data_IF_212225950812
#
_entry.id   IF_212225950812
#
_cell.length_a   1.000
_cell.length_b   1.000
_cell.length_c   1.000
_cell.angle_alpha   90.00
_cell.angle_beta   90.00
_cell.angle_gamma   90.00
#
_symmetry.space_group_name_H-M   'P 1'
#
loop_
_entity.id
_entity.type
_entity.pdbx_description
1 polymer ?
#
# COMPACT_ATOMS: atom_id res chain seq x y z
N UNK A 1 15.78 -49.10 8.90
CA UNK A 1 16.31 -48.13 8.94
C UNK A 1 16.27 -48.51 6.88
N UNK A 2 15.07 -47.39 7.18
CA UNK A 2 15.27 -45.82 7.17
C UNK A 2 16.36 -45.48 5.46
N UNK A 3 15.85 -44.99 4.49
CA UNK A 3 14.59 -43.68 4.48
C UNK A 3 14.31 -43.90 3.12
N UNK A 4 13.09 -43.70 2.33
CA UNK A 4 12.48 -42.58 1.73
C UNK A 4 13.45 -41.88 0.71
N UNK A 5 13.49 -41.74 -0.16
CA UNK A 5 13.15 -40.27 -0.95
C UNK A 5 12.59 -40.85 -2.49
N UNK A 6 11.73 -41.17 -3.14
CA UNK A 6 11.18 -40.47 -4.43
C UNK A 6 11.68 -38.80 -5.01
N UNK A 7 12.76 -38.25 -5.37
CA UNK A 7 12.77 -36.71 -6.05
C UNK A 7 11.30 -36.59 -6.82
N UNK A 8 10.69 -36.23 -6.69
CA UNK A 8 9.56 -35.69 -7.67
C UNK A 8 9.23 -34.08 -6.93
N UNK A 9 9.80 -33.09 -7.42
CA UNK A 9 9.67 -31.82 -7.76
C UNK A 9 9.45 -31.33 -8.89
N UNK A 10 7.97 -31.62 -9.81
CA UNK A 10 7.53 -31.09 -10.80
C UNK A 10 7.56 -29.11 -10.62
N UNK A 11 7.79 -28.89 -11.65
CA UNK A 11 7.46 -27.70 -12.39
C UNK A 11 7.07 -26.67 -11.45
N UNK A 12 8.28 -25.40 -11.63
CA UNK A 12 8.11 -24.23 -11.65
C UNK A 12 6.95 -23.53 -12.58
N UNK A 13 5.76 -23.31 -11.30
CA UNK A 13 4.68 -22.80 -11.84
C UNK A 13 5.08 -21.14 -11.09
N UNK A 14 5.41 -20.40 -11.99
CA UNK A 14 5.64 -18.93 -11.94
C UNK A 14 3.89 -18.28 -12.17
N UNK A 15 3.24 -18.78 -10.98
CA UNK A 15 2.00 -17.58 -10.85
C UNK A 15 2.41 -16.85 -10.11
N UNK A 16 2.77 -15.42 -10.57
CA UNK A 16 2.74 -14.23 -9.71
C UNK A 16 1.37 -14.16 -9.21
N UNK A 17 1.04 -14.51 -8.16
CA UNK A 17 -0.27 -14.38 -7.22
C UNK A 17 -0.39 -12.94 -6.85
N UNK A 18 -1.13 -12.34 -7.47
CA UNK A 18 -2.07 -10.76 -6.79
C UNK A 18 -1.82 -11.38 -5.60
N UNK A 19 -1.31 -11.22 -4.23
CA UNK A 19 -2.37 -11.57 -3.14
C UNK A 19 -3.08 -10.33 -2.69
N UNK A 20 -4.66 -10.63 -3.60
CA UNK A 20 -5.65 -10.15 -3.54
C UNK A 20 -5.86 -9.68 -1.80
N UNK A 21 -6.00 -9.09 -1.03
CA UNK A 21 -6.53 -8.89 -0.07
C UNK A 21 -8.41 -8.65 -0.04
N UNK A 22 -8.56 -9.35 0.48
CA UNK A 22 -10.49 -10.16 0.89
C UNK A 22 -10.76 -9.13 2.09
N UNK A 23 -11.13 -7.58 1.54
CA UNK A 23 -11.59 -7.00 3.38
C UNK A 23 -12.89 -7.62 3.13
N UNK A 24 -13.36 -8.71 3.92
CA UNK A 24 -14.44 -8.74 4.60
C UNK A 24 -15.05 -8.10 5.33
N UNK A 25 -16.37 -7.29 4.89
CA UNK A 25 -17.37 -6.34 5.66
C UNK A 25 -17.77 -7.01 6.80
N UNK A 26 -17.25 -6.13 8.10
CA UNK A 26 -18.16 -6.15 9.59
C UNK A 26 -19.42 -6.96 9.34
N UNK A 27 -20.13 -7.96 9.95
CA UNK A 27 -21.49 -8.25 10.05
C UNK A 27 -22.76 -8.13 8.82
N UNK A 28 -22.99 -8.56 8.31
CA UNK A 28 -24.47 -9.04 7.47
C UNK A 28 -25.78 -8.27 7.19
N UNK A 29 -25.81 -7.09 8.00
CA UNK A 29 -26.98 -6.14 8.46
C UNK A 29 -26.30 -5.01 7.59
N UNK A 30 -25.12 -4.45 7.06
CA UNK A 30 -25.13 -3.29 6.81
C UNK A 30 -24.97 -3.03 5.38
N UNK A 31 -26.05 -2.35 4.71
CA UNK A 31 -26.44 -1.85 3.39
C UNK A 31 -25.32 -2.10 2.09
N UNK A 32 -25.15 -2.72 1.28
CA UNK A 32 -24.19 -3.09 0.67
C UNK A 32 -23.56 -1.74 -0.14
N UNK A 33 -24.31 -0.37 -0.43
CA UNK A 33 -23.75 0.92 -0.40
C UNK A 33 -22.55 1.14 0.58
N UNK A 34 -23.08 0.71 1.79
CA UNK A 34 -22.23 1.06 3.03
C UNK A 34 -21.12 0.40 3.21
N UNK A 35 -21.12 -0.84 2.51
CA UNK A 35 -20.01 -2.15 2.84
C UNK A 35 -18.63 -1.38 1.81
N UNK A 36 -19.47 -1.06 1.03
CA UNK A 36 -18.38 -0.78 -0.50
C UNK A 36 -17.68 0.68 0.24
N UNK A 37 -18.49 1.73 0.67
CA UNK A 37 -18.43 2.89 1.18
C UNK A 37 -17.17 2.80 2.21
N UNK A 38 -17.29 1.66 3.05
CA UNK A 38 -16.72 1.62 4.15
C UNK A 38 -15.01 0.61 3.71
N UNK A 39 -14.98 -0.03 2.94
CA UNK A 39 -14.05 -0.08 2.04
C UNK A 39 -12.96 0.53 1.85
N UNK A 40 -14.02 1.47 0.66
CA UNK A 40 -12.87 2.47 0.35
C UNK A 40 -12.34 3.74 0.94
N UNK A 41 -13.60 4.04 2.28
CA UNK A 41 -12.84 4.76 3.22
C UNK A 41 -11.86 4.19 3.98
N UNK A 42 -11.86 2.81 4.58
CA UNK A 42 -10.63 2.29 5.14
C UNK A 42 -9.26 2.16 4.43
N UNK A 43 -9.40 2.00 3.26
CA UNK A 43 -8.69 1.80 2.16
C UNK A 43 -7.94 3.32 1.72
N UNK A 44 -8.88 4.35 2.09
CA UNK A 44 -8.24 6.15 1.80
C UNK A 44 -7.76 6.70 3.47
N UNK A 45 -7.86 6.03 3.99
CA UNK A 45 -7.69 6.03 5.89
C UNK A 45 -8.95 7.79 6.02
N UNK A 46 -9.84 7.64 5.68
CA UNK A 46 -10.82 8.41 5.78
C UNK A 46 -12.27 7.54 6.60
N UNK A 47 -13.22 8.82 7.41
CA UNK A 47 -14.84 8.18 7.45
C UNK A 47 -15.53 7.82 6.47
N UNK A 48 -16.33 6.72 6.45
CA UNK A 48 -16.90 6.51 5.28
C UNK A 48 -18.06 7.96 4.97
N UNK A 49 -18.46 9.04 5.89
CA UNK A 49 -19.14 10.19 5.49
C UNK A 49 -18.09 11.38 5.33
N UNK A 50 -16.57 11.31 4.66
CA UNK A 50 -16.12 11.97 4.10
C UNK A 50 -15.70 11.73 3.35
N UNK A 51 -16.25 10.90 2.20
CA UNK A 51 -16.35 10.83 0.89
C UNK A 51 -16.60 11.49 0.04
N UNK A 52 -15.69 12.70 -0.53
CA UNK A 52 -15.87 13.65 -1.49
C UNK A 52 -15.84 13.02 -2.24
N UNK A 53 -16.52 12.83 -4.18
CA UNK A 53 -17.91 13.02 -3.90
C UNK A 53 -18.85 12.26 -3.25
N UNK A 54 -19.87 11.95 -2.48
CA UNK A 54 -20.86 10.84 -1.88
C UNK A 54 -20.61 9.43 -3.13
N UNK A 55 -20.38 8.41 -2.40
CA UNK A 55 -20.66 7.29 -3.57
C UNK A 55 -21.39 7.25 -4.33
N UNK A 56 -23.06 7.24 -3.84
CA UNK A 56 -24.09 7.47 -4.46
C UNK A 56 -24.15 7.84 -5.57
N UNK A 57 -23.00 9.18 -5.73
CA UNK A 57 -23.00 9.58 -6.95
C UNK A 57 -22.33 9.36 -7.87
N UNK A 58 -21.22 8.27 -7.61
CA UNK A 58 -20.30 7.95 -8.61
C UNK A 58 -20.53 6.66 -9.34
N UNK A 59 -21.36 5.79 -8.36
CA UNK A 59 -21.95 4.25 -8.42
C UNK A 59 -23.45 4.71 -8.67
N UNK A 60 -24.51 4.30 -9.42
CA UNK A 60 -25.54 3.71 -9.86
C UNK A 60 -25.61 2.64 -8.26
N UNK A 61 -26.45 2.99 -7.24
CA UNK A 61 -26.64 2.24 -6.01
C UNK A 61 -27.87 1.42 -6.27
N UNK A 62 -28.77 1.15 -7.56
CA UNK A 62 -29.83 0.63 -7.74
C UNK A 62 -28.93 -0.68 -8.15
N UNK A 63 -28.17 -0.47 -9.01
CA UNK A 63 -27.36 -1.54 -9.95
C UNK A 63 -26.02 -2.06 -9.11
N UNK A 64 -25.90 -1.23 -7.63
CA UNK A 64 -24.96 -2.04 -6.90
C UNK A 64 -25.73 -2.63 -5.86
N UNK A 65 -26.72 -2.34 -5.83
CA UNK A 65 -27.73 -3.64 -4.86
C UNK A 65 -28.15 -4.51 -5.56
N UNK A 66 -28.58 -4.35 -6.86
CA UNK A 66 -29.14 -5.80 -7.60
C UNK A 66 -27.43 -6.87 -7.56
N UNK A 67 -26.57 -6.00 -8.19
CA UNK A 67 -25.71 -7.27 -7.83
C UNK A 67 -25.44 -7.83 -6.46
N UNK A 68 -25.60 -7.32 -5.45
CA UNK A 68 -25.37 -8.11 -4.06
C UNK A 68 -26.49 -9.17 -4.23
N UNK A 69 -27.91 -8.58 -4.47
CA UNK A 69 -29.15 -9.32 -4.60
C UNK A 69 -29.30 -10.45 -5.25
N UNK A 70 -28.48 -10.29 -6.64
CA UNK A 70 -27.88 -11.11 -7.70
C UNK A 70 -26.87 -11.32 -8.26
N UNK A 71 -26.27 -12.02 -7.74
CA UNK A 71 -24.63 -12.31 -7.95
C UNK A 71 -24.89 -12.90 -10.04
N UNK A 72 -24.32 -11.71 -10.47
CA UNK A 72 -24.24 -12.47 -12.06
C UNK A 72 -22.53 -13.04 -12.21
N UNK A 73 -22.54 -14.18 -12.81
CA UNK A 73 -20.83 -14.42 -13.00
C UNK A 73 -20.05 -13.56 -12.96
N UNK A 74 -20.57 -12.84 -13.76
CA UNK A 74 -19.76 -11.13 -14.03
C UNK A 74 -18.88 -10.55 -12.94
N UNK A 75 -18.02 -10.32 -12.68
CA UNK A 75 -16.71 -9.40 -11.64
C UNK A 75 -17.28 -8.17 -11.90
N UNK A 76 -17.93 -7.41 -10.82
CA UNK A 76 -18.62 -5.94 -11.22
C UNK A 76 -17.29 -5.01 -10.63
N UNK A 77 -16.87 -4.54 -11.11
CA UNK A 77 -15.66 -3.66 -11.49
C UNK A 77 -15.97 -2.23 -11.55
N UNK A 78 -15.81 -1.09 -10.82
CA UNK A 78 -15.59 0.18 -10.85
C UNK A 78 -14.81 1.11 -10.63
N UNK A 79 -14.55 2.42 -10.84
CA UNK A 79 -13.40 3.55 -10.08
C UNK A 79 -13.93 4.62 -9.54
N UNK A 80 -13.77 4.37 -7.97
CA UNK A 80 -14.09 5.63 -7.28
C UNK A 80 -12.45 6.05 -7.18
N UNK A 81 -12.70 7.29 -8.00
CA UNK A 81 -11.00 8.00 -8.15
C UNK A 81 -10.01 7.18 -8.27
N UNK A 82 -8.90 7.21 -6.98
CA UNK A 82 -8.08 6.63 -6.97
C UNK A 82 -7.84 4.97 -6.50
N UNK A 83 -9.31 4.62 -6.93
CA UNK A 83 -9.44 3.32 -5.96
C UNK A 83 -10.44 2.64 -6.95
N UNK A 84 -9.94 1.42 -7.62
CA UNK A 84 -10.71 0.54 -8.26
C UNK A 84 -11.20 -0.15 -7.39
N UNK A 85 -12.65 -0.77 -7.67
CA UNK A 85 -13.35 -1.55 -6.51
C UNK A 85 -13.77 -2.55 -7.14
N UNK A 86 -13.32 -4.04 -7.02
CA UNK A 86 -13.92 -5.55 -7.57
C UNK A 86 -14.84 -5.61 -6.52
N UNK A 87 -16.14 -6.57 -6.97
CA UNK A 87 -17.00 -6.66 -5.63
C UNK A 87 -17.24 -8.38 -6.47
N UNK A 88 -16.83 -9.23 -5.77
CA UNK A 88 -17.13 -10.84 -6.39
C UNK A 88 -18.54 -11.57 -6.19
N UNK A 89 -18.56 -12.45 -6.99
CA UNK A 89 -19.91 -13.67 -6.80
C UNK A 89 -20.37 -14.03 -5.35
N UNK A 90 -19.03 -13.72 -4.07
CA UNK A 90 -19.48 -14.24 -3.01
C UNK A 90 -19.69 -12.98 -2.39
N UNK A 91 -19.58 -11.57 -2.67
CA UNK A 91 -20.26 -10.77 -1.92
C UNK A 91 -18.77 -10.15 -0.84
N UNK A 92 -17.88 -10.10 -1.32
CA UNK A 92 -16.92 -10.17 -1.09
C UNK A 92 -15.82 -8.88 -1.78
N UNK A 93 -15.45 -7.92 -1.00
CA UNK A 93 -15.07 -6.47 -1.69
C UNK A 93 -13.79 -6.04 -1.54
N UNK A 94 -13.28 -5.86 -2.79
CA UNK A 94 -11.93 -5.67 -2.91
C UNK A 94 -11.31 -4.34 -3.84
N UNK A 95 -10.87 -3.41 -2.86
CA UNK A 95 -10.60 -1.88 -3.27
C UNK A 95 -9.18 -2.14 -3.54
N UNK A 96 -8.88 -2.10 -4.86
CA UNK A 96 -7.52 -1.84 -4.81
C UNK A 96 -7.25 -0.09 -5.48
N UNK A 97 -6.35 0.25 -4.64
CA UNK A 97 -6.00 1.35 -4.83
C UNK A 97 -4.59 2.14 -5.84
N UNK A 98 -4.55 2.69 -6.37
CA UNK A 98 -3.67 3.47 -7.64
C UNK A 98 -2.28 3.69 -5.94
N UNK A 99 -2.87 4.31 -4.86
CA UNK A 99 -2.16 4.20 -3.74
C UNK A 99 -1.25 3.26 -3.59
N UNK A 100 0.13 2.91 -3.72
CA UNK A 100 1.06 1.63 -3.23
C UNK A 100 0.69 1.69 -1.37
N UNK A 101 -0.21 0.42 -1.36
CA UNK A 101 -0.33 -0.02 0.00
C UNK A 101 0.85 0.01 0.67
N UNK A 102 0.87 0.37 1.91
CA UNK A 102 2.22 -0.21 3.71
C UNK A 102 2.90 -0.87 3.12
N UNK A 103 4.00 -1.01 2.77
CA UNK A 103 5.24 -1.72 1.96
C UNK A 103 5.06 -3.11 2.86
N UNK A 104 4.18 -4.04 2.53
CA UNK A 104 3.45 -5.30 3.21
C UNK A 104 5.55 -5.93 4.04
N UNK A 105 6.15 -5.73 4.02
CA UNK A 105 7.55 -6.59 4.19
C UNK A 105 7.82 -5.61 5.76
N UNK A 106 7.60 -6.44 6.41
CA UNK A 106 8.33 -5.41 7.99
C UNK A 106 9.78 -5.62 7.66
N UNK A 107 9.99 -3.83 8.33
CA UNK A 107 10.72 -3.20 7.78
C UNK A 107 12.49 -4.15 9.34
N UNK A 108 13.60 -4.32 8.91
CA UNK A 108 13.95 -5.33 10.18
C UNK A 108 14.16 -4.37 11.11
N UNK A 109 14.28 -4.78 12.64
CA UNK A 109 14.47 -4.07 13.99
C UNK A 109 15.76 -3.13 13.48
N UNK A 110 16.70 -3.76 13.23
CA UNK A 110 17.65 -2.68 12.65
C UNK A 110 17.96 -1.22 12.26
N UNK A 111 17.33 -1.90 11.53
CA UNK A 111 16.91 -0.28 10.51
C UNK A 111 15.75 0.41 10.94
N UNK A 112 14.81 0.53 11.89
CA UNK A 112 13.99 0.66 12.51
C UNK A 112 14.45 1.36 13.99
N UNK A 113 15.68 0.99 14.48
CA UNK A 113 16.79 1.43 15.14
C UNK A 113 17.15 2.54 14.97
N UNK A 114 17.79 1.83 13.54
CA UNK A 114 18.83 3.77 13.19
C UNK A 114 17.79 4.50 13.05
N UNK A 115 16.64 4.68 12.27
CA UNK A 115 15.57 5.63 12.06
C UNK A 115 15.56 6.54 12.99
N UNK A 116 15.29 5.63 14.30
CA UNK A 116 14.16 6.30 15.28
C UNK A 116 15.73 7.18 16.16
N UNK A 117 16.71 6.57 16.24
CA UNK A 117 18.14 7.43 17.09
C UNK A 117 18.64 8.37 16.18
N UNK A 118 17.92 8.62 14.98
CA UNK A 118 18.21 9.65 13.92
C UNK A 118 18.24 10.95 14.47
N UNK A 119 19.05 11.78 14.47
CA UNK A 119 18.09 13.32 14.48
C UNK A 119 17.34 13.39 12.76
N UNK A 120 16.59 14.10 13.41
CA UNK A 120 15.33 14.22 12.20
C UNK A 120 15.22 15.71 12.28
N UNK A 121 15.07 16.72 11.58
CA UNK A 121 14.33 18.09 11.87
C UNK A 121 13.01 18.19 12.10
N UNK A 122 12.39 19.06 12.93
CA UNK A 122 11.16 18.65 13.78
C UNK A 122 11.09 18.87 15.06
N UNK A 123 9.84 18.71 15.61
CA UNK A 123 9.15 18.46 17.07
C UNK A 123 8.27 17.28 16.55
N UNK A 124 8.23 16.45 17.86
CA UNK A 124 7.12 15.19 18.17
C UNK A 124 6.61 14.92 16.78
N UNK A 125 5.26 15.27 16.68
CA UNK A 125 4.72 14.75 15.78
C UNK A 125 5.08 14.66 14.40
N UNK A 126 5.85 15.86 14.11
CA UNK A 126 6.57 15.73 13.08
C UNK A 126 7.58 14.87 12.33
N UNK A 127 8.49 14.78 13.53
CA UNK A 127 9.68 13.89 13.43
C UNK A 127 9.17 12.05 13.47
N UNK A 128 7.80 12.21 13.81
CA UNK A 128 7.33 10.75 13.84
C UNK A 128 6.78 10.39 12.09
N UNK A 129 5.91 11.03 11.76
CA UNK A 129 5.57 11.17 10.13
C UNK A 129 6.59 11.23 9.24
N UNK A 130 8.17 12.13 9.77
CA UNK A 130 9.06 11.81 9.43
C UNK A 130 10.23 10.52 9.09
N UNK A 131 10.24 10.05 10.45
CA UNK A 131 10.80 8.65 10.58
C UNK A 131 9.74 7.77 9.36
N UNK A 132 8.36 7.60 9.81
CA UNK A 132 7.55 6.86 8.83
C UNK A 132 7.80 6.98 7.27
N UNK A 133 8.27 8.10 6.99
CA UNK A 133 8.48 8.23 5.28
C UNK A 133 9.56 7.70 5.36
N UNK A 134 10.78 7.78 6.05
CA UNK A 134 12.00 6.71 5.68
C UNK A 134 11.91 5.42 6.23
N UNK A 135 11.37 4.92 6.96
CA UNK A 135 10.48 3.73 6.71
C UNK A 135 9.86 3.03 5.85
N UNK A 136 8.87 4.02 4.93
CA UNK A 136 8.20 4.02 3.99
C UNK A 136 8.76 3.53 2.68
N UNK A 137 9.84 4.61 2.31
CA UNK A 137 10.99 4.47 1.32
C UNK A 137 11.87 3.49 1.68
N UNK A 138 12.61 3.14 2.67
CA UNK A 138 12.97 1.89 2.72
C UNK A 138 11.93 0.80 2.05
N UNK A 139 11.07 0.59 2.87
CA UNK A 139 10.50 -1.00 2.46
C UNK A 139 10.00 -0.66 1.06
N UNK A 140 9.78 0.35 0.26
CA UNK A 140 9.41 0.56 -1.04
C UNK A 140 10.93 0.11 -1.76
N UNK A 141 12.11 0.70 -1.84
CA UNK A 141 13.54 0.27 -2.35
C UNK A 141 13.89 -1.30 -2.20
N UNK A 142 13.29 -1.87 -0.89
CA UNK A 142 13.61 -2.88 -0.56
C UNK A 142 12.37 -4.25 -1.55
N UNK A 143 11.29 -3.94 -1.43
CA UNK A 143 10.66 -4.22 -2.53
C UNK A 143 11.07 -4.56 -4.07
N UNK A 144 10.84 -2.89 -4.52
CA UNK A 144 11.11 -2.95 -6.03
C UNK A 144 12.88 -3.32 -6.26
N UNK A 145 13.88 -3.75 -5.51
CA UNK A 145 15.22 -3.86 -5.72
C UNK A 145 15.54 -2.83 -5.97
N UNK A 146 15.30 -1.98 -6.37
CA UNK A 146 15.76 -0.26 -7.35
C UNK A 146 14.80 0.69 -7.05
N UNK A 147 15.12 1.57 -7.53
CA UNK A 147 14.62 2.88 -7.27
C UNK A 147 14.72 4.37 -7.99
N UNK A 148 13.91 4.91 -8.58
CA UNK A 148 14.78 6.67 -8.88
C UNK A 148 14.18 7.75 -7.82
N UNK A 149 14.90 8.71 -8.09
CA UNK A 149 14.39 9.70 -7.08
C UNK A 149 12.52 10.20 -7.20
N UNK A 150 12.43 10.17 -8.96
CA UNK A 150 10.95 9.98 -9.09
C UNK A 150 9.84 9.01 -8.74
N UNK A 151 10.57 7.76 -8.28
CA UNK A 151 9.43 6.71 -7.63
C UNK A 151 9.26 7.07 -6.28
N UNK A 152 10.20 7.65 -5.96
CA UNK A 152 9.87 7.91 -4.72
C UNK A 152 8.62 8.72 -4.41
N UNK A 153 8.85 9.79 -5.01
CA UNK A 153 8.00 10.94 -5.25
C UNK A 153 6.86 10.78 -5.64
N UNK A 154 6.66 9.58 -6.40
CA UNK A 154 5.09 9.10 -6.85
C UNK A 154 4.80 8.42 -5.84
N UNK A 155 4.94 7.61 -5.64
CA UNK A 155 4.77 6.12 -5.10
C UNK A 155 4.46 6.32 -3.38
N UNK A 156 5.53 6.77 -2.67
CA UNK A 156 6.03 7.31 -1.18
C UNK A 156 5.33 8.75 -0.80
N UNK A 157 5.66 9.88 -1.54
CA UNK A 157 5.37 10.72 -0.83
C UNK A 157 4.10 11.20 -0.75
N UNK A 158 2.74 10.96 -1.37
CA UNK A 158 1.82 10.83 -1.07
C UNK A 158 0.94 10.54 -0.05
N UNK A 159 1.43 9.28 0.48
CA UNK A 159 0.71 8.81 1.75
C UNK A 159 1.87 8.91 3.20
N UNK A 160 3.09 9.28 2.76
CA UNK A 160 3.76 9.85 3.81
C UNK A 160 4.57 10.96 3.50
N UNK A 161 4.04 12.24 3.60
CA UNK A 161 4.46 13.48 2.94
C UNK A 161 5.61 14.05 4.41
N UNK A 162 5.43 13.56 5.60
CA UNK A 162 6.05 14.04 6.56
C UNK A 162 6.08 15.23 6.64
N UNK A 163 5.02 15.78 6.48
CA UNK A 163 4.38 17.57 6.74
C UNK A 163 5.09 18.50 5.74
N UNK A 164 6.20 18.30 4.75
CA UNK A 164 6.12 18.73 3.66
C UNK A 164 5.04 18.93 2.73
N UNK A 165 5.27 19.93 2.06
CA UNK A 165 4.68 20.66 1.13
C UNK A 165 5.61 20.09 -0.31
N UNK A 166 6.51 20.42 -0.12
CA UNK A 166 7.59 20.15 -1.29
C UNK A 166 7.96 18.83 -1.71
N UNK A 167 7.94 18.03 -2.09
CA UNK A 167 8.51 16.63 -2.26
C UNK A 167 9.91 16.83 -2.75
N UNK A 168 10.44 17.31 -4.00
CA UNK A 168 12.23 17.11 -4.68
C UNK A 168 12.51 17.81 -3.04
N UNK A 169 12.90 18.99 -2.90
CA UNK A 169 13.63 20.21 -2.44
C UNK A 169 13.36 20.11 -0.94
N UNK A 170 12.32 19.54 -0.28
CA UNK A 170 11.90 19.78 0.90
C UNK A 170 12.19 18.21 1.26
N UNK A 171 10.96 17.30 1.58
CA UNK A 171 10.91 15.83 2.01
C UNK A 171 12.11 15.30 1.51
N UNK A 172 11.99 15.13 0.26
CA UNK A 172 12.83 14.05 -0.40
C UNK A 172 14.72 14.35 0.01
N UNK A 173 15.28 15.50 -0.47
CA UNK A 173 16.69 15.90 0.18
C UNK A 173 16.84 15.98 1.84
N UNK A 174 16.01 16.39 2.83
CA UNK A 174 16.62 16.63 3.94
C UNK A 174 15.79 15.66 4.65
N UNK A 175 14.59 14.46 4.18
CA UNK A 175 14.56 13.37 5.01
C UNK A 175 14.44 11.88 4.31
N UNK A 176 14.31 11.91 3.57
CA UNK A 176 14.32 10.52 2.97
C UNK A 176 15.49 10.03 2.62
N UNK A 177 16.25 10.71 0.83
CA UNK A 177 17.05 10.75 0.56
C UNK A 177 18.84 10.72 1.85
N UNK A 178 19.01 11.48 2.77
CA UNK A 178 20.06 10.98 4.14
C UNK A 178 19.32 9.88 4.93
N UNK A 179 18.02 9.79 5.50
CA UNK A 179 17.49 8.22 6.02
C UNK A 179 17.86 7.17 5.20
N UNK A 180 17.20 6.83 3.70
CA UNK A 180 18.06 6.00 2.57
C UNK A 180 19.48 5.71 2.76
N UNK A 181 20.44 6.83 2.75
CA UNK A 181 21.80 6.99 2.88
C UNK A 181 22.66 6.28 4.13
N UNK A 182 21.79 6.34 5.12
CA UNK A 182 22.66 6.17 6.33
C UNK A 182 22.19 4.14 6.60
N UNK A 183 21.45 3.91 5.90
CA UNK A 183 20.82 2.41 5.82
C UNK A 183 22.13 1.24 5.46
N UNK A 184 22.64 0.62 5.92
CA UNK A 184 23.92 -0.64 5.32
C UNK A 184 23.17 -1.27 4.69
N UNK A 185 22.06 -1.26 4.14
CA UNK A 185 21.52 -2.49 3.09
C UNK A 185 21.11 -1.46 1.88
N UNK A 186 21.31 -0.48 1.34
CA UNK A 186 20.93 0.88 0.42
C UNK A 186 22.56 0.78 -0.13
N UNK A 187 22.64 0.86 -1.11
CA UNK A 187 23.35 1.03 -2.14
C UNK A 187 22.80 2.70 -2.93
N UNK A 188 23.61 3.64 -2.63
CA UNK A 188 22.97 4.98 -4.04
C UNK A 188 24.32 4.99 -4.97
N UNK A 189 23.81 5.03 -6.16
CA UNK A 189 24.18 5.04 -7.44
C UNK A 189 24.29 6.61 -8.24
N UNK A 190 24.44 6.88 -9.56
CA UNK A 190 24.34 7.98 -9.97
C UNK A 190 22.94 9.07 -9.75
N UNK A 191 21.84 8.33 -10.40
CA UNK A 191 20.14 8.73 -9.98
C UNK A 191 19.59 7.49 -9.34
N UNK A 192 19.96 5.99 -8.97
CA UNK A 192 19.25 5.09 -8.77
C UNK A 192 19.44 4.70 -7.39
N UNK A 193 19.00 4.35 -6.67
CA UNK A 193 18.81 3.77 -5.40
C UNK A 193 18.86 1.93 -5.42
N UNK A 194 19.62 1.33 -4.88
CA UNK A 194 19.25 -0.06 -4.69
C UNK A 194 19.73 -0.52 -3.16
N UNK A 195 18.27 -1.69 -3.34
CA UNK A 195 18.45 -2.39 -1.91
C UNK A 195 19.61 -3.51 -2.22
N UNK A 196 20.55 -3.53 -1.33
CA UNK A 196 21.30 -4.56 -1.65
C UNK A 196 21.81 -5.63 -0.38
N UNK A 197 20.26 -5.60 0.81
CA UNK A 197 20.09 -6.26 1.45
C UNK A 197 19.98 -7.48 1.47
N UNK A 198 20.55 -8.74 1.97
CA UNK A 198 19.71 -10.03 1.65
C UNK A 198 19.14 -10.47 2.85
#
# INVERSE_FOLDING_TARGET
>A
MSQDDPIGRSDDDCEGRSVYETHHPPASDTSPVVSVAAAIAAARDTAPMDLVPPLESVIDTDSLRSQFEEPADDLFSFRYKDCLIEIDDTGGIVVETDRPRRPKRDVPDRIRRLVMDRYIPGTGTEQTERRQAILAAYTYLRNQGSARRSDFIREVYPCYPGEYAIPEGGWWETVVKPGLSACPDVAKGNAMWYYVGD
#
